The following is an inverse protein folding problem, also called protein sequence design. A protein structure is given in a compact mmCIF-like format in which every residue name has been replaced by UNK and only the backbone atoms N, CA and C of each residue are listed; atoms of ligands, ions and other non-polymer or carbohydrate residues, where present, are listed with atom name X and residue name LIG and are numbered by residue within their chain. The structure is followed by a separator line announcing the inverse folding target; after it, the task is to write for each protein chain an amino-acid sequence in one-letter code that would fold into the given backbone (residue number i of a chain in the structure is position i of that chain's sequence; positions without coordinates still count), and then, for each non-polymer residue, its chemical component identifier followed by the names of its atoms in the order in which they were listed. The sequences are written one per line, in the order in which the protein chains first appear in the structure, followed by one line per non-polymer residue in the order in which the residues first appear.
data_IF_997453361517
#
_entry.id   IF_997453361517
#
_cell.length_a   1.000
_cell.length_b   1.000
_cell.length_c   1.000
_cell.angle_alpha   90.00
_cell.angle_beta   90.00
_cell.angle_gamma   90.00
#
_symmetry.space_group_name_H-M   'P 1'
#
loop_
_entity.id
_entity.type
_entity.pdbx_description
1 polymer ?
#
# COMPACT_ATOMS: atom_id res chain seq x y z
N UNK A 1 -31.51 -13.02 16.56
CA UNK A 1 -30.22 -12.15 16.79
C UNK A 1 -29.77 -12.07 15.59
N UNK A 2 -29.25 -10.53 14.47
CA UNK A 2 -28.78 -10.53 13.36
C UNK A 2 -27.63 -10.95 12.74
N UNK A 3 -27.42 -12.17 12.30
CA UNK A 3 -26.45 -12.91 12.18
C UNK A 3 -26.30 -11.82 10.87
N UNK A 4 -25.13 -11.04 11.02
CA UNK A 4 -25.33 -9.90 9.72
C UNK A 4 -23.95 -10.98 8.63
N UNK A 5 -24.73 -11.28 7.69
CA UNK A 5 -23.89 -11.74 6.71
C UNK A 5 -23.18 -10.43 6.36
N UNK A 6 -22.21 -10.84 6.71
CA UNK A 6 -20.86 -9.83 6.09
C UNK A 6 -20.87 -10.74 4.55
N UNK A 7 -21.02 -10.10 3.46
CA UNK A 7 -20.44 -10.73 2.22
C UNK A 7 -19.13 -10.36 2.15
N UNK A 8 -17.95 -11.11 2.16
CA UNK A 8 -16.81 -10.65 1.92
C UNK A 8 -16.77 -10.19 1.25
N UNK A 9 -16.91 -8.83 0.95
CA UNK A 9 -16.34 -7.48 0.16
C UNK A 9 -15.05 -7.93 0.14
N UNK A 10 -14.36 -8.58 -1.87
CA UNK A 10 -12.69 -8.85 -1.63
C UNK A 10 -12.08 -7.72 -1.32
N UNK A 11 -11.46 -7.84 -0.22
CA UNK A 11 -10.83 -6.76 0.02
C UNK A 11 -9.48 -6.17 -1.01
N UNK A 12 -9.51 -5.63 -2.07
CA UNK A 12 -8.07 -5.79 -2.81
C UNK A 12 -6.71 -5.29 -1.96
N UNK A 13 -6.83 -4.99 -0.39
CA UNK A 13 -5.72 -5.00 0.19
C UNK A 13 -6.18 -6.00 1.71
N UNK A 14 -4.92 -7.02 1.38
CA UNK A 14 -4.73 -7.90 2.69
C UNK A 14 -4.19 -6.88 3.64
N UNK A 15 -4.43 -7.41 5.05
CA UNK A 15 -3.45 -6.83 6.27
C UNK A 15 -2.36 -7.10 6.52
N UNK A 16 -1.35 -6.62 6.70
CA UNK A 16 0.51 -6.53 6.84
C UNK A 16 0.70 -7.94 7.38
N UNK A 17 0.20 -8.70 8.19
CA UNK A 17 0.33 -9.91 8.93
C UNK A 17 0.03 -11.01 7.86
N UNK A 18 -0.84 -10.94 7.11
CA UNK A 18 -0.75 -11.91 5.94
C UNK A 18 -0.44 -11.59 5.05
N UNK A 19 0.07 -10.52 4.99
CA UNK A 19 0.86 -10.19 3.33
C UNK A 19 2.29 -10.83 3.52
N UNK A 20 2.48 -10.66 4.57
CA UNK A 20 3.84 -11.14 5.19
C UNK A 20 3.83 -12.48 5.03
N UNK A 21 2.78 -13.16 5.74
CA UNK A 21 2.65 -14.91 5.88
C UNK A 21 2.04 -15.76 4.29
N UNK A 22 2.21 -14.49 3.29
CA UNK A 22 1.48 -15.21 2.47
C UNK A 22 0.05 -15.79 2.33
N UNK A 23 -0.83 -15.67 3.42
CA UNK A 23 -1.99 -16.41 3.33
C UNK A 23 -3.18 -15.50 3.34
N UNK A 24 -4.42 -16.06 2.25
CA UNK A 24 -5.65 -15.17 2.37
C UNK A 24 -6.01 -14.54 3.97
N UNK A 25 -6.26 -13.24 3.02
CA UNK A 25 -7.16 -12.48 4.21
C UNK A 25 -8.24 -12.30 3.80
N UNK A 26 -9.03 -12.27 5.31
CA UNK A 26 -10.78 -12.23 5.30
C UNK A 26 -11.13 -10.62 4.66
N UNK A 27 -10.57 -10.00 5.11
CA UNK A 27 -10.46 -8.65 4.63
C UNK A 27 -11.38 -8.08 5.43
N UNK A 28 -11.75 -8.50 6.57
CA UNK A 28 -12.12 -7.81 7.56
C UNK A 28 -10.98 -7.09 8.58
N UNK A 29 -11.76 -6.08 9.36
CA UNK A 29 -10.90 -5.73 10.63
C UNK A 29 -11.47 -6.22 12.52
N UNK A 30 -11.09 -6.63 12.89
CA UNK A 30 -9.34 -7.28 13.00
C UNK A 30 -9.83 -8.88 12.08
N UNK A 31 -8.80 -9.15 11.42
CA UNK A 31 -9.15 -10.06 10.28
C UNK A 31 -8.90 -11.25 11.10
N UNK A 32 -9.76 -12.76 10.91
CA UNK A 32 -9.91 -13.82 11.00
C UNK A 32 -8.82 -14.75 11.66
N UNK A 33 -7.30 -14.26 10.69
CA UNK A 33 -6.52 -15.01 10.79
C UNK A 33 -5.48 -14.72 12.18
N UNK A 34 -5.71 -13.22 11.98
CA UNK A 34 -5.51 -12.36 12.92
C UNK A 34 -6.04 -12.46 14.50
N UNK A 35 -7.04 -12.94 14.41
CA UNK A 35 -7.87 -12.99 15.34
C UNK A 35 -7.52 -14.42 15.93
N UNK A 36 -7.28 -15.80 14.68
CA UNK A 36 -6.95 -16.91 15.51
C UNK A 36 -5.46 -17.27 15.81
N UNK A 37 -4.77 -16.06 15.91
CA UNK A 37 -3.19 -15.79 16.14
C UNK A 37 -2.58 -14.97 16.76
N UNK A 38 -4.26 -14.21 17.40
CA UNK A 38 -3.37 -13.45 18.65
C UNK A 38 -2.54 -12.04 17.78
N UNK A 39 -2.50 -11.56 16.47
CA UNK A 39 -1.29 -10.99 16.03
C UNK A 39 -2.33 -9.83 15.54
N UNK A 40 -1.29 -8.48 15.89
CA UNK A 40 -2.06 -7.25 15.62
C UNK A 40 -2.06 -7.09 13.87
N UNK A 41 -3.86 -7.15 13.80
CA UNK A 41 -4.20 -7.03 12.26
C UNK A 41 -3.97 -5.27 12.02
N UNK A 42 -2.83 -5.17 11.01
CA UNK A 42 -3.32 -3.82 10.66
C UNK A 42 -3.09 -3.66 9.58
N UNK A 43 -4.02 -3.35 8.96
CA UNK A 43 -3.86 -2.91 6.88
C UNK A 43 -3.40 -1.17 6.86
N UNK A 44 -2.10 -1.28 5.92
CA UNK A 44 -1.44 -0.70 5.99
C UNK A 44 -1.84 0.11 4.26
N UNK A 45 -2.40 1.38 4.96
CA UNK A 45 -2.71 2.12 3.60
C UNK A 45 -1.04 3.08 2.86
N UNK A 46 -1.10 2.33 2.23
CA UNK A 46 0.26 2.47 1.24
C UNK A 46 0.70 3.99 0.95
N UNK A 47 0.19 5.12 1.42
CA UNK A 47 -0.15 6.10 1.68
C UNK A 47 0.98 7.22 3.08
N UNK A 48 1.93 6.47 3.28
CA UNK A 48 2.75 7.36 3.92
C UNK A 48 3.14 8.74 3.13
N UNK A 49 2.16 9.75 3.04
CA UNK A 49 2.78 10.96 2.39
C UNK A 49 3.28 11.75 3.65
N UNK A 50 4.71 12.19 3.47
CA UNK A 50 5.49 12.66 4.05
C UNK A 50 4.91 14.04 3.29
N UNK A 51 4.57 15.31 3.89
CA UNK A 51 4.25 17.10 3.16
C UNK A 51 5.67 17.02 3.44
N UNK A 52 6.39 17.28 2.34
CA UNK A 52 7.86 17.65 2.13
C UNK A 52 7.90 19.31 1.50
N UNK A 53 8.76 20.08 1.86
CA UNK A 53 8.97 21.56 1.19
C UNK A 53 9.38 21.53 -0.06
N UNK A 54 8.62 22.34 -1.06
CA UNK A 54 8.56 22.23 -2.45
C UNK A 54 10.42 21.94 -2.77
N UNK A 55 11.01 22.64 -2.12
CA UNK A 55 12.77 22.99 -2.48
C UNK A 55 12.98 21.26 -2.14
N UNK A 56 12.24 19.89 -1.53
CA UNK A 56 13.25 18.80 -1.61
C UNK A 56 12.05 18.07 -3.03
N UNK A 57 10.77 18.01 -3.70
CA UNK A 57 10.45 17.44 -4.62
C UNK A 57 11.39 17.49 -5.90
N UNK A 58 12.09 19.05 -5.97
CA UNK A 58 13.22 19.51 -7.03
C UNK A 58 14.01 18.30 -7.35
N UNK A 59 14.90 18.22 -6.07
CA UNK A 59 16.19 16.96 -6.08
C UNK A 59 16.33 15.85 -6.35
N UNK A 60 14.28 15.15 -6.29
CA UNK A 60 14.25 13.55 -6.90
C UNK A 60 14.39 13.27 -8.51
N UNK A 61 13.88 15.01 -9.09
CA UNK A 61 13.98 14.85 -10.77
C UNK A 61 15.08 14.08 -11.35
N UNK A 62 15.33 12.78 -12.21
CA UNK A 62 16.13 12.18 -12.78
C UNK A 62 16.80 13.55 -13.99
N UNK A 63 18.25 14.58 -13.33
CA UNK A 63 18.99 15.26 -14.09
C UNK A 63 19.26 14.59 -15.18
N UNK A 64 18.77 14.32 -16.51
CA UNK A 64 19.14 13.17 -17.00
C UNK A 64 18.47 12.77 -18.50
N UNK A 65 17.88 13.74 -19.43
CA UNK A 65 17.65 13.60 -20.74
C UNK A 65 17.86 14.83 -21.24
N UNK A 66 18.68 15.63 -21.46
CA UNK A 66 19.44 16.45 -22.17
C UNK A 66 19.71 15.93 -23.63
N UNK A 67 18.58 15.86 -24.33
CA UNK A 67 19.52 15.89 -25.73
C UNK A 67 20.06 16.50 -26.49
N UNK A 68 21.07 15.93 -26.85
CA UNK A 68 21.95 17.06 -27.39
C UNK A 68 21.51 17.75 -28.81
N UNK A 69 21.61 18.80 -29.12
CA UNK A 69 21.66 19.07 -30.57
C UNK A 69 22.39 18.43 -31.24
N UNK A 70 22.23 18.27 -32.36
CA UNK A 70 23.64 17.71 -33.22
C UNK A 70 22.94 18.25 -34.60
N UNK A 71 23.05 19.90 -34.90
CA UNK A 71 22.93 20.43 -35.95
C UNK A 71 24.50 19.82 -36.87
N UNK A 72 24.40 18.76 -38.44
CA UNK A 72 25.20 18.55 -38.99
C UNK A 72 24.74 19.42 -40.19
N UNK A 73 25.84 20.27 -40.36
CA UNK A 73 25.76 20.69 -41.99
C UNK A 73 25.43 19.90 -42.97
#
# INVERSE_FOLDING_TARGET
MQVQSHKPRRTAIACIACRQSKVKCSGDEPCANCIRRSLTCQFSEANSKVLVSERFVVCQAPVGWARGNGTRD
#
